data_IF_732820093041
#
_entry.id   IF_732820093041
#
_cell.length_a   1.000
_cell.length_b   1.000
_cell.length_c   1.000
_cell.angle_alpha   90.00
_cell.angle_beta   90.00
_cell.angle_gamma   90.00
#
_symmetry.space_group_name_H-M   'P 1'
#
loop_
_entity.id
_entity.type
_entity.pdbx_description
1 polymer ?
#
# COMPACT_ATOMS: atom_id res chain seq x y z
N UNK A 1 11.74 8.19 -15.81
CA UNK A 1 11.24 6.98 -15.83
C UNK A 1 11.46 5.81 -16.46
N UNK A 2 11.58 5.39 -17.55
CA UNK A 2 12.61 3.97 -18.17
C UNK A 2 13.82 3.89 -17.34
N UNK A 3 14.27 5.06 -17.25
CA UNK A 3 16.49 5.02 -16.51
C UNK A 3 16.29 4.43 -14.79
N UNK A 4 15.16 4.50 -14.30
CA UNK A 4 14.82 4.31 -13.10
C UNK A 4 14.64 3.42 -12.86
N UNK A 5 13.20 2.61 -14.27
CA UNK A 5 13.01 1.04 -13.78
C UNK A 5 14.53 0.55 -14.00
N UNK A 6 15.15 0.59 -15.08
CA UNK A 6 16.33 -0.10 -15.19
C UNK A 6 17.33 -0.13 -14.37
N UNK A 7 17.57 0.47 -13.16
CA UNK A 7 18.41 0.54 -11.99
C UNK A 7 17.84 -0.24 -10.88
N UNK A 8 16.33 0.01 -11.10
CA UNK A 8 15.83 -1.05 -9.48
C UNK A 8 15.59 -2.22 -10.11
N UNK A 9 15.66 -2.79 -11.79
CA UNK A 9 15.58 -3.78 -11.92
C UNK A 9 17.09 -5.00 -11.98
N UNK A 10 18.32 -3.66 -11.87
CA UNK A 10 19.40 -4.42 -12.34
C UNK A 10 19.92 -3.94 -10.65
N UNK A 11 19.83 -3.48 -10.01
CA UNK A 11 19.97 -3.38 -8.75
C UNK A 11 19.02 -4.71 -7.59
N UNK A 12 18.20 -5.10 -8.41
CA UNK A 12 17.42 -6.42 -7.99
C UNK A 12 17.73 -7.83 -8.49
N UNK A 13 18.64 -7.63 -9.98
CA UNK A 13 19.25 -8.75 -10.42
C UNK A 13 20.46 -9.04 -9.73
N UNK A 14 21.38 -7.91 -9.38
CA UNK A 14 22.86 -8.02 -8.98
C UNK A 14 22.36 -8.72 -7.44
N UNK A 15 21.34 -8.47 -6.25
CA UNK A 15 21.28 -8.98 -5.22
C UNK A 15 20.87 -10.28 -5.22
N UNK A 16 19.82 -10.67 -6.32
CA UNK A 16 19.52 -11.87 -6.52
C UNK A 16 20.10 -12.93 -7.10
N UNK A 17 21.92 -12.66 -7.67
CA UNK A 17 22.52 -13.44 -7.82
C UNK A 17 23.41 -13.93 -6.58
N UNK A 18 23.26 -13.27 -5.22
CA UNK A 18 24.12 -13.67 -4.35
C UNK A 18 23.30 -14.24 -2.82
N UNK A 19 21.89 -14.43 -3.04
CA UNK A 19 20.48 -14.88 -2.39
C UNK A 19 19.87 -15.43 -2.93
N UNK A 20 19.76 -16.85 -2.74
CA UNK A 20 18.50 -17.38 -3.31
C UNK A 20 17.20 -16.26 -3.01
N UNK A 21 16.57 -15.94 -3.24
CA UNK A 21 15.36 -14.79 -3.45
C UNK A 21 14.22 -15.12 -4.64
N UNK A 22 13.28 -14.85 -4.00
CA UNK A 22 12.09 -14.89 -4.63
C UNK A 22 11.62 -13.71 -4.81
N UNK A 23 11.39 -12.93 -6.21
CA UNK A 23 10.20 -11.98 -6.44
C UNK A 23 8.92 -12.19 -6.85
N UNK A 24 7.93 -11.34 -5.80
CA UNK A 24 6.69 -11.91 -6.36
C UNK A 24 6.17 -10.19 -6.58
N UNK A 25 5.24 -10.67 -7.22
CA UNK A 25 4.38 -9.31 -8.27
C UNK A 25 3.02 -9.59 -7.67
N UNK A 26 2.27 -8.67 -7.29
CA UNK A 26 0.74 -8.94 -7.08
C UNK A 26 0.18 -7.62 -7.62
N UNK A 27 -1.16 -8.32 -8.48
CA UNK A 27 -2.36 -7.26 -8.12
C UNK A 27 -3.70 -7.43 -7.44
N UNK A 28 -4.00 -6.64 -7.19
CA UNK A 28 -5.12 -7.03 -5.48
C UNK A 28 -6.48 -5.76 -5.61
N UNK A 29 -7.49 -6.53 -5.59
CA UNK A 29 -8.49 -5.54 -4.95
C UNK A 29 -8.61 -5.16 -3.54
N UNK A 30 -9.50 -4.01 -3.45
CA UNK A 30 -8.92 -2.65 -2.08
C UNK A 30 -10.43 -2.77 -1.68
N UNK A 31 -10.56 -3.26 -0.20
CA UNK A 31 -11.66 -2.59 0.66
C UNK A 31 -11.05 -2.26 1.78
N UNK A 32 -11.50 -0.82 2.30
CA UNK A 32 -11.08 -0.27 3.20
C UNK A 32 -11.62 0.76 4.04
N UNK A 33 -11.62 1.45 5.03
CA UNK A 33 -12.32 2.49 5.86
C UNK A 33 -10.90 3.08 6.22
N UNK A 34 -10.99 5.07 5.74
CA UNK A 34 -10.07 5.73 6.05
C UNK A 34 -10.66 6.97 7.06
N UNK A 35 -9.98 7.08 8.14
CA UNK A 35 -10.58 8.04 9.41
C UNK A 35 -9.54 9.10 9.00
N UNK A 36 -9.02 9.68 8.04
CA UNK A 36 -8.16 10.80 7.67
C UNK A 36 -9.28 11.60 6.99
N UNK A 37 -8.86 12.98 6.39
CA UNK A 37 -9.18 13.64 5.45
C UNK A 37 -10.84 13.54 5.14
N UNK A 38 -10.81 12.05 4.74
CA UNK A 38 -11.67 11.45 3.83
C UNK A 38 -12.40 10.20 4.62
N UNK A 39 -13.70 10.54 5.66
CA UNK A 39 -14.46 9.37 6.25
C UNK A 39 -14.99 9.13 5.24
N UNK A 40 -15.08 7.41 5.13
CA UNK A 40 -15.66 6.82 4.36
C UNK A 40 -15.14 5.62 3.99
N UNK A 41 -15.87 4.60 3.48
CA UNK A 41 -15.35 3.19 3.12
C UNK A 41 -14.56 3.53 1.23
N UNK A 42 -13.30 2.85 1.78
CA UNK A 42 -12.53 3.17 0.12
C UNK A 42 -12.75 1.72 -0.27
N UNK A 43 -13.27 1.53 -1.64
CA UNK A 43 -13.14 0.88 -2.67
C UNK A 43 -12.19 1.30 -3.58
N UNK A 44 -10.88 0.12 -4.65
CA UNK A 44 -10.14 0.38 -5.08
C UNK A 44 -9.11 -0.44 -5.37
N UNK A 45 -8.01 -0.28 -6.12
CA UNK A 45 -7.27 -1.60 -6.60
C UNK A 45 -5.42 -0.92 -6.08
N UNK A 46 -4.74 -2.09 -6.46
CA UNK A 46 -3.06 -2.40 -6.32
C UNK A 46 -2.39 -3.08 -6.66
N UNK A 47 -1.22 -2.89 -6.53
CA UNK A 47 -0.20 -3.48 -6.75
C UNK A 47 0.90 -3.59 -5.54
N UNK A 48 1.28 -5.08 -5.39
CA UNK A 48 2.63 -4.97 -4.62
C UNK A 48 3.89 -5.51 -5.22
N UNK A 49 5.07 -5.57 -4.78
CA UNK A 49 6.38 -6.15 -5.23
C UNK A 49 6.83 -6.28 -3.79
N UNK A 50 7.15 -7.57 -3.50
CA UNK A 50 7.72 -8.52 -2.78
C UNK A 50 9.24 -9.21 -3.30
N UNK A 51 10.09 -9.28 -2.45
CA UNK A 51 11.21 -10.03 -2.49
C UNK A 51 11.34 -10.83 -0.90
N UNK A 52 11.27 -12.40 -0.90
CA UNK A 52 11.62 -13.19 -0.26
C UNK A 52 12.53 -13.75 -0.34
N UNK A 53 13.66 -13.85 1.01
CA UNK A 53 14.49 -14.58 1.02
C UNK A 53 14.47 -15.58 1.93
N UNK A 54 14.91 -16.45 1.38
CA UNK A 54 15.34 -18.18 1.49
C UNK A 54 14.70 -18.51 3.46
N UNK A 55 14.96 -17.60 4.18
CA UNK A 55 14.35 -18.10 5.40
C UNK A 55 12.94 -17.17 5.90
N UNK A 56 12.22 -17.16 5.09
CA UNK A 56 10.90 -16.57 5.22
C UNK A 56 10.73 -14.99 5.31
N UNK A 57 11.81 -14.55 5.28
CA UNK A 57 11.84 -12.94 5.61
C UNK A 57 12.53 -12.47 4.45
N UNK A 58 11.40 -11.33 4.19
CA UNK A 58 11.04 -10.53 3.05
C UNK A 58 11.01 -9.44 3.17
N UNK A 59 10.87 -8.27 2.18
CA UNK A 59 10.55 -6.98 2.23
C UNK A 59 9.52 -6.22 1.15
N UNK A 60 8.48 -6.00 0.76
CA UNK A 60 7.39 -5.68 0.35
C UNK A 60 6.81 -4.42 -0.06
N UNK A 61 6.89 -3.68 -0.71
CA UNK A 61 6.42 -2.16 -1.03
C UNK A 61 4.91 -2.74 -1.79
N UNK A 62 3.81 -2.42 -1.31
CA UNK A 62 2.66 -1.70 -2.19
C UNK A 62 1.98 -0.85 -2.61
N UNK A 63 1.46 -0.65 -3.39
CA UNK A 63 0.30 0.51 -4.08
C UNK A 63 -0.90 0.50 -3.90
N UNK A 64 -1.68 1.03 -3.04
CA UNK A 64 -3.21 1.05 -2.80
C UNK A 64 -3.45 2.26 -3.09
N UNK A 65 -4.43 2.26 -4.13
CA UNK A 65 -5.12 3.34 -5.07
C UNK A 65 -6.84 3.27 -4.55
N UNK A 66 -7.35 4.26 -4.40
CA UNK A 66 -8.25 4.38 -3.92
C UNK A 66 -9.41 5.57 -4.63
N UNK A 67 -9.56 5.12 -6.00
CA UNK A 67 -10.37 6.41 -6.83
C UNK A 67 -11.33 7.21 -6.00
N UNK A 68 -11.87 6.74 -5.64
CA UNK A 68 -13.24 7.17 -4.76
C UNK A 68 -13.64 7.10 -3.25
N UNK A 69 -14.27 7.37 -2.52
CA UNK A 69 -14.37 7.12 -1.04
C UNK A 69 -16.18 7.16 -0.98
N UNK A 70 -16.99 6.18 -0.38
CA UNK A 70 -18.02 5.74 -0.08
C UNK A 70 -18.47 6.37 1.07
N UNK A 71 -19.01 7.17 1.02
CA UNK A 71 -19.44 8.83 2.36
C UNK A 71 -21.54 7.68 2.35
N UNK A 72 -21.66 8.06 3.58
CA UNK A 72 -23.19 7.90 3.99
C UNK A 72 -23.72 9.12 4.08
N UNK A 73 -24.08 9.65 3.64
CA UNK A 73 -25.09 11.10 3.84
C UNK A 73 -26.09 10.92 4.08
N UNK A 74 -27.24 11.31 4.97
CA UNK A 74 -28.53 11.39 4.73
C UNK A 74 -29.39 10.38 4.27
N UNK A 75 -29.58 9.19 4.13
CA UNK A 75 -30.02 8.13 3.43
C UNK A 75 -29.30 7.58 1.75
N UNK A 76 -28.64 8.18 1.41
CA UNK A 76 -27.55 7.42 0.31
C UNK A 76 -26.13 7.23 0.34
N UNK A 77 -25.39 6.21 -0.96
CA UNK A 77 -24.31 6.09 -0.64
C UNK A 77 -24.02 7.23 -1.13
N UNK A 78 -22.68 8.31 -1.41
CA UNK A 78 -22.13 8.97 -2.04
C UNK A 78 -20.76 8.89 -2.61
N UNK A 79 -20.53 9.10 -3.48
CA UNK A 79 -19.08 8.70 -3.92
C UNK A 79 -18.45 10.34 -4.18
N UNK A 80 -17.45 10.46 -3.75
CA UNK A 80 -17.00 11.26 -3.74
C UNK A 80 -15.36 11.44 -4.37
N UNK A 81 -15.09 12.36 -5.05
CA UNK A 81 -13.75 12.58 -5.92
C UNK A 81 -12.68 12.44 -4.91
N UNK A 82 -12.17 12.23 -4.47
CA UNK A 82 -11.31 11.82 -3.43
C UNK A 82 -10.15 11.01 -3.61
N UNK A 83 -8.97 11.32 -3.87
CA UNK A 83 -8.37 9.81 -4.45
C UNK A 83 -7.70 10.40 -3.28
N UNK A 84 -7.64 8.71 -3.14
CA UNK A 84 -5.90 8.16 -2.09
C UNK A 84 -5.23 7.12 -2.75
N UNK A 85 -3.54 7.27 -2.30
CA UNK A 85 -2.65 7.05 -2.81
C UNK A 85 -1.89 6.63 -1.39
N UNK A 86 -1.55 5.36 -0.78
CA UNK A 86 -1.46 4.80 0.37
C UNK A 86 -0.16 3.44 -0.24
N UNK A 87 1.37 3.90 -0.06
CA UNK A 87 2.35 3.06 -0.56
C UNK A 87 3.03 2.45 0.95
N UNK A 88 2.69 1.67 1.46
CA UNK A 88 3.16 0.83 2.32
C UNK A 88 4.48 0.41 1.94
N UNK A 89 5.57 0.45 2.71
CA UNK A 89 6.81 -0.45 2.88
C UNK A 89 7.66 -1.34 3.83
N UNK A 90 6.92 -2.67 3.61
CA UNK A 90 7.64 -3.55 5.00
C UNK A 90 8.18 -4.33 4.86
N UNK A 91 8.46 -4.87 5.91
CA UNK A 91 9.72 -6.24 6.09
C UNK A 91 8.50 -7.22 6.40
N UNK A 92 8.32 -8.11 6.45
CA UNK A 92 7.77 -9.38 6.24
C UNK A 92 8.57 -10.69 6.93
N UNK A 93 7.84 -11.39 7.58
CA UNK A 93 7.91 -12.56 8.04
C UNK A 93 7.02 -13.64 7.02
N UNK A 94 7.50 -14.56 6.30
CA UNK A 94 6.16 -15.73 5.43
C UNK A 94 6.76 -17.23 6.27
N UNK A 95 5.23 -17.72 6.61
CA UNK A 95 5.69 -18.67 6.96
C UNK A 95 4.73 -19.81 5.99
N UNK A 96 5.24 -20.75 5.34
CA UNK A 96 4.77 -21.31 4.31
C UNK A 96 4.59 -22.46 5.29
N UNK A 97 3.08 -23.13 4.59
CA UNK A 97 2.88 -24.99 4.97
C UNK A 97 2.52 -25.19 3.68
N UNK A 98 2.59 -26.46 2.95
CA UNK A 98 2.42 -27.01 1.89
C UNK A 98 1.82 -26.48 0.81
N UNK A 99 0.37 -25.95 1.01
CA UNK A 99 -0.51 -25.56 -0.37
C UNK A 99 -0.67 -23.87 0.72
N UNK A 100 -0.70 -23.75 1.27
CA UNK A 100 -0.91 -22.11 2.02
C UNK A 100 0.70 -21.87 3.47
N UNK A 101 0.11 -19.99 3.14
CA UNK A 101 1.38 -19.17 3.72
C UNK A 101 0.83 -18.50 4.52
N UNK A 102 1.16 -18.16 5.68
CA UNK A 102 0.53 -16.73 6.55
C UNK A 102 2.23 -16.29 6.94
N UNK A 103 2.05 -14.81 6.57
CA UNK A 103 2.66 -13.46 6.97
C UNK A 103 2.44 -12.24 8.28
N UNK A 104 2.86 -12.11 8.22
CA UNK A 104 3.35 -10.45 9.03
C UNK A 104 4.01 -9.53 9.10
N UNK A 105 3.85 -8.87 8.90
CA UNK A 105 4.96 -7.55 8.08
C UNK A 105 4.52 -6.07 9.22
N UNK A 106 5.72 -5.51 9.24
CA UNK A 106 5.71 -3.99 9.66
C UNK A 106 6.46 -2.89 9.19
N UNK A 107 6.55 -1.65 8.80
CA UNK A 107 7.74 -1.13 8.36
C UNK A 107 6.46 0.43 8.09
N UNK A 108 7.14 1.49 7.48
CA UNK A 108 6.36 2.93 7.22
C UNK A 108 5.54 2.80 6.09
N UNK A 109 4.63 3.53 6.54
CA UNK A 109 3.63 4.52 5.31
C UNK A 109 3.61 5.58 4.31
N UNK A 110 2.88 5.53 3.29
CA UNK A 110 3.04 7.09 3.05
C UNK A 110 1.77 7.64 2.08
N UNK A 111 1.26 8.60 2.64
CA UNK A 111 -0.52 8.37 2.19
C UNK A 111 -0.24 9.41 1.19
N UNK A 112 -0.75 9.49 0.39
CA UNK A 112 -1.35 10.91 -0.28
C UNK A 112 -2.69 11.19 -0.36
N UNK A 113 -3.36 11.85 -0.02
CA UNK A 113 -4.73 12.18 -0.47
C UNK A 113 -5.12 14.01 -1.12
N UNK A 114 -5.47 13.15 -2.37
CA UNK A 114 -5.91 14.65 -3.07
C UNK A 114 -7.83 14.72 -2.78
N UNK A 115 -8.43 16.23 -2.62
CA UNK A 115 -9.42 16.54 -2.24
C UNK A 115 -9.72 17.41 -3.57
N UNK A 116 -10.48 16.81 -4.89
CA UNK A 116 -9.88 18.08 -5.86
C UNK A 116 -11.13 18.77 -6.00
N UNK A 117 -12.11 19.41 -5.52
CA UNK A 117 -12.97 20.29 -5.19
C UNK A 117 -12.27 21.53 -4.54
N UNK A 118 -11.37 21.26 -3.59
CA UNK A 118 -10.65 22.31 -2.58
C UNK A 118 -9.19 22.12 -3.69
N UNK A 119 -8.46 21.68 -4.06
CA UNK A 119 -7.17 21.98 -4.58
C UNK A 119 -6.07 21.63 -3.45
N UNK A 120 -6.78 20.65 -2.88
CA UNK A 120 -6.08 20.46 -1.57
C UNK A 120 -5.04 19.24 -1.56
N UNK A 121 -3.90 18.69 -1.35
CA UNK A 121 -3.29 17.22 -1.37
C UNK A 121 -2.40 17.44 -0.10
N UNK A 122 -2.38 16.14 0.78
CA UNK A 122 -2.03 16.37 1.71
C UNK A 122 -1.02 14.33 1.83
N UNK A 123 0.02 14.46 2.33
CA UNK A 123 0.98 13.96 2.45
C UNK A 123 1.34 13.30 3.58
N UNK A 124 0.97 11.93 4.17
CA UNK A 124 1.05 11.48 5.61
C UNK A 124 2.37 10.79 5.59
N UNK A 125 3.15 10.54 6.57
CA UNK A 125 3.80 10.00 6.74
C UNK A 125 3.94 9.02 8.07
N UNK A 126 4.08 7.48 8.22
CA UNK A 126 3.27 6.95 9.21
C UNK A 126 4.34 5.32 9.36
N UNK A 127 3.60 4.66 9.94
CA UNK A 127 3.94 3.67 10.83
C UNK A 127 2.78 2.53 9.76
N UNK A 128 3.03 1.64 9.38
CA UNK A 128 2.12 0.18 9.10
C UNK A 128 2.70 -0.85 9.37
N UNK A 129 1.40 -1.57 9.63
CA UNK A 129 1.33 -2.94 10.09
C UNK A 129 0.55 -4.01 9.43
N UNK A 130 0.68 -4.97 8.83
CA UNK A 130 -0.40 -6.21 8.30
C UNK A 130 0.01 -7.77 8.59
N UNK A 131 -1.25 -8.26 8.02
CA UNK A 131 -1.44 -9.71 7.87
C UNK A 131 -1.54 -10.05 6.44
N UNK A 132 -1.07 -11.46 6.28
CA UNK A 132 -1.43 -12.09 4.86
C UNK A 132 -1.45 -13.38 5.13
N UNK A 133 -2.90 -13.64 4.32
CA UNK A 133 -2.35 -15.38 3.68
C UNK A 133 -2.64 -15.37 2.38
N UNK A 134 -1.47 -16.68 2.27
CA UNK A 134 -1.69 -17.12 0.30
C UNK A 134 -2.01 -18.61 0.92
N UNK A 135 -3.06 -18.99 -0.39
CA UNK A 135 -2.92 -20.19 -1.27
C UNK A 135 -2.12 -20.20 -2.75
N UNK A 136 -1.05 -21.30 -2.25
CA UNK A 136 -0.60 -21.87 -3.56
C UNK A 136 -1.53 -22.50 -4.29
N UNK A 137 -1.87 -21.83 -6.06
CA UNK A 137 -2.77 -22.80 -6.74
C UNK A 137 -1.40 -23.22 -7.58
N UNK A 138 -0.03 -22.94 -7.72
CA UNK A 138 0.98 -23.67 -8.00
C UNK A 138 2.15 -22.86 -7.72
N UNK A 139 3.12 -23.60 -7.81
CA UNK A 139 4.14 -23.34 -7.42
C UNK A 139 5.15 -21.68 -7.77
N UNK A 140 4.44 -21.09 -8.95
CA UNK A 140 4.31 -19.69 -9.23
C UNK A 140 3.14 -18.78 -9.04
N UNK A 141 2.21 -19.32 -8.90
CA UNK A 141 0.81 -18.62 -8.61
C UNK A 141 0.19 -18.55 -7.46
N UNK A 142 -0.34 -17.71 -6.87
CA UNK A 142 -0.51 -17.57 -5.37
C UNK A 142 -1.96 -16.73 -5.20
N UNK A 143 -3.07 -17.08 -4.76
CA UNK A 143 -4.14 -16.18 -4.33
C UNK A 143 -3.74 -15.67 -2.87
N UNK A 144 -3.78 -14.30 -2.53
CA UNK A 144 -3.53 -13.58 -1.01
C UNK A 144 -4.49 -13.08 -0.95
N UNK A 145 -4.79 -12.72 0.34
CA UNK A 145 -6.05 -12.01 0.95
C UNK A 145 -5.05 -11.24 2.48
N UNK A 146 -5.53 -9.89 2.69
CA UNK A 146 -4.36 -9.67 3.74
C UNK A 146 -5.42 -8.32 4.11
N UNK A 147 -4.20 -7.82 5.08
CA UNK A 147 -4.71 -6.50 6.09
C UNK A 147 -4.12 -5.73 6.08
N UNK A 148 -3.88 -4.56 6.17
CA UNK A 148 -3.21 -3.69 6.11
C UNK A 148 -3.67 -2.08 6.83
N UNK A 149 -2.80 -2.35 8.16
CA UNK A 149 -3.18 -1.21 8.55
C UNK A 149 -1.95 0.50 8.84
N UNK A 150 -2.33 1.16 8.61
CA UNK A 150 -1.29 2.68 8.55
C UNK A 150 -1.96 3.40 9.77
N UNK A 151 -0.86 3.84 10.49
CA UNK A 151 -1.09 4.92 11.80
C UNK A 151 -0.10 5.67 11.44
N UNK A 152 -0.70 7.17 10.88
CA UNK A 152 -0.32 7.94 10.49
C UNK A 152 0.43 9.25 11.83
N UNK A 153 1.87 9.28 12.30
CA UNK A 153 2.85 9.56 13.50
C UNK A 153 3.82 10.47 13.15
N UNK A 154 3.93 10.84 12.07
CA UNK A 154 4.55 11.49 11.52
C UNK A 154 4.29 12.90 11.30
N UNK A 155 4.94 13.87 11.00
CA UNK A 155 4.11 15.08 10.44
C UNK A 155 4.04 15.35 9.19
N UNK A 156 2.65 15.51 8.99
CA UNK A 156 2.21 15.83 7.43
C UNK A 156 2.10 17.12 6.75
N UNK A 157 2.62 16.70 5.36
CA UNK A 157 3.18 17.79 4.58
C UNK A 157 1.60 17.80 3.35
N UNK A 158 0.99 19.14 3.97
CA UNK A 158 -0.33 19.82 3.13
C UNK A 158 0.02 20.72 1.63
N UNK A 159 -0.21 20.30 0.76
CA UNK A 159 -0.26 21.60 0.23
C UNK A 159 -1.59 21.91 -0.58
N UNK A 160 -1.46 23.12 -0.94
CA UNK A 160 -2.67 23.87 -1.54
C UNK A 160 -2.30 24.56 -2.52
N UNK A 161 -3.23 24.45 -3.58
CA UNK A 161 -2.68 25.03 -4.99
C UNK A 161 -4.02 25.80 -5.28
N UNK A 162 -3.24 27.24 -5.76
CA UNK A 162 -4.32 28.12 -6.48
C UNK A 162 -3.59 28.65 -7.83
N UNK A 163 -4.66 29.08 -8.25
CA UNK A 163 -4.44 29.36 -10.12
C UNK A 163 -3.02 29.73 -10.15
N UNK A 164 -2.57 30.37 -9.77
CA UNK A 164 -0.56 31.19 -9.54
C UNK A 164 0.31 30.64 -8.81
N UNK A 165 -0.17 29.92 -7.51
CA UNK A 165 0.85 29.54 -6.52
C UNK A 165 0.51 28.31 -5.89
N UNK A 166 1.83 27.39 -5.35
CA UNK A 166 1.28 26.63 -4.46
C UNK A 166 1.86 26.82 -3.20
N UNK A 167 1.37 26.49 -2.14
CA UNK A 167 1.72 26.60 -1.17
C UNK A 167 2.17 25.66 0.36
N UNK A 168 3.07 25.08 0.84
CA UNK A 168 3.60 23.83 1.37
C UNK A 168 3.44 24.34 2.95
N UNK A 169 2.85 23.76 3.54
CA UNK A 169 3.02 23.53 4.95
C UNK A 169 3.06 22.16 5.79
N UNK A 170 4.02 21.75 6.88
CA UNK A 170 3.89 20.96 7.86
C UNK A 170 3.15 21.60 8.86
N UNK A 171 2.29 20.43 8.99
CA UNK A 171 1.05 20.31 10.22
C UNK A 171 1.46 19.49 11.12
N UNK A 172 1.04 19.47 12.20
CA UNK A 172 1.21 18.52 13.36
C UNK A 172 0.67 17.63 13.28
N UNK A 173 1.05 16.28 13.35
CA UNK A 173 0.48 14.49 13.97
C UNK A 173 -1.13 14.85 14.23
N UNK A 174 -1.68 14.76 13.97
CA UNK A 174 -3.19 13.67 14.70
C UNK A 174 -3.72 12.38 14.85
N UNK A 175 -2.52 11.93 15.81
CA UNK A 175 -2.91 10.25 16.13
C UNK A 175 -4.81 9.69 15.82
N UNK A 176 -5.52 10.32 15.59
CA UNK A 176 -6.43 10.14 15.34
C UNK A 176 -6.89 9.49 14.12
N UNK A 177 -6.06 9.60 13.25
CA UNK A 177 -5.83 9.45 11.91
C UNK A 177 -5.42 8.23 11.24
N UNK A 178 -6.05 6.89 10.90
CA UNK A 178 -6.07 5.76 10.41
C UNK A 178 -6.76 5.37 9.49
N UNK A 179 -5.78 4.34 8.78
CA UNK A 179 -6.91 3.82 7.52
C UNK A 179 -6.37 1.96 7.92
N UNK A 180 -7.42 1.54 7.24
CA UNK A 180 -7.52 0.45 7.47
C UNK A 180 -8.14 -0.35 6.40
N UNK A 181 -7.00 -1.09 5.32
CA UNK A 181 -7.32 -2.01 4.15
C UNK A 181 -7.63 -3.41 3.99
N UNK A 182 -8.40 -3.84 3.76
CA UNK A 182 -8.65 -5.40 3.14
C UNK A 182 -8.18 -5.59 1.96
N UNK A 183 -7.75 -6.98 1.38
CA UNK A 183 -7.24 -6.75 0.08
C UNK A 183 -7.20 -8.07 -0.47
N UNK A 184 -7.25 -8.97 -1.69
CA UNK A 184 -7.86 -9.90 -2.19
C UNK A 184 -7.06 -9.71 -3.32
N UNK A 185 -6.26 -11.11 -3.60
CA UNK A 185 -5.34 -10.31 -5.47
C UNK A 185 -4.45 -11.93 -5.35
N UNK A 186 -3.98 -11.71 -6.43
CA UNK A 186 -3.36 -12.98 -7.22
C UNK A 186 -1.63 -12.17 -7.27
N UNK A 187 -1.00 -12.92 -6.79
CA UNK A 187 0.76 -13.52 -6.83
C UNK A 187 1.46 -13.78 -7.90
N UNK A 188 2.29 -13.30 -8.73
CA UNK A 188 3.08 -14.52 -9.70
C UNK A 188 4.41 -14.43 -9.12
N UNK A 189 5.20 -15.27 -8.71
CA UNK A 189 6.33 -15.68 -7.91
C UNK A 189 7.53 -16.11 -9.55
N UNK A 190 8.26 -15.19 -9.62
CA UNK A 190 10.00 -15.75 -9.75
C UNK A 190 10.77 -15.68 -9.23
N UNK A 191 10.99 -16.75 -9.63
CA UNK A 191 12.33 -17.84 -8.47
C UNK A 191 13.47 -17.93 -9.41
N UNK A 192 14.86 -17.17 -8.97
CA UNK A 192 16.04 -16.98 -9.13
C UNK A 192 17.45 -17.94 -9.00
#
# INVERSE_FOLDING_TARGET
MKRIISVLALGALLVGSVFAMDLNVGLKGILGADNSDVKGTCIGGGFDINVDIKNGFGFQIESNIVPAVITKENEGLTFTDNMIVNIPAMAWYNARFSWFGLGAGAGLSCTISENHPENVSNTKLGLAAGLKAKAFVSDNIAIVAGVTGNLDCLPNLKKTSKENSSTYKFVATDFSRNAIFGSIGVEYRFSF
#
